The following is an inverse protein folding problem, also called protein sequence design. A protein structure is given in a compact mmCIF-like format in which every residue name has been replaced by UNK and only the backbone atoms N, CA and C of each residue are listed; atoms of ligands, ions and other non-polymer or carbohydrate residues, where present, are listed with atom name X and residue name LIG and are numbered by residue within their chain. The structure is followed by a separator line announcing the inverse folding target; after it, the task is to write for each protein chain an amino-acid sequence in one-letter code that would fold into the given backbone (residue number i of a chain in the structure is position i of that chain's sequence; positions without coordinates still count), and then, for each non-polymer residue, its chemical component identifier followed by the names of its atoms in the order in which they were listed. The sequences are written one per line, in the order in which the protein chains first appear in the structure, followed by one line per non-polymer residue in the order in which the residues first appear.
data_IF_777069276739
#
_entry.id   IF_777069276739
#
_cell.length_a   1.000
_cell.length_b   1.000
_cell.length_c   1.000
_cell.angle_alpha   90.00
_cell.angle_beta   90.00
_cell.angle_gamma   90.00
#
_symmetry.space_group_name_H-M   'P 1'
#
loop_
_entity.id
_entity.type
_entity.pdbx_description
1 polymer ?
#
# COMPACT_ATOMS: atom_id res chain seq x y z
N UNK A 1 17.95 -8.76 1.57
CA UNK A 1 17.06 -8.43 0.89
C UNK A 1 15.77 -8.34 1.44
N UNK A 2 15.24 -9.36 1.93
CA UNK A 2 13.77 -9.58 2.72
C UNK A 2 13.39 -8.44 3.68
N UNK A 3 14.48 -8.01 4.66
CA UNK A 3 14.02 -6.56 5.45
C UNK A 3 13.46 -5.57 4.70
N UNK A 4 14.87 -5.24 3.86
CA UNK A 4 14.68 -3.98 2.64
C UNK A 4 12.99 -3.78 1.99
N UNK A 5 12.72 -4.98 1.84
CA UNK A 5 11.29 -5.23 0.87
C UNK A 5 10.04 -5.15 2.03
N UNK A 6 10.11 -5.59 2.99
CA UNK A 6 9.11 -5.43 4.80
C UNK A 6 8.94 -3.53 4.89
N UNK A 7 10.25 -3.25 4.51
CA UNK A 7 10.91 -1.94 5.40
C UNK A 7 10.11 -0.52 4.21
N UNK A 8 10.44 -1.23 3.00
CA UNK A 8 10.02 -0.37 1.54
C UNK A 8 8.91 -0.92 1.30
N UNK A 9 8.32 -1.84 2.11
CA UNK A 9 6.62 -2.67 0.88
C UNK A 9 5.51 -1.54 0.79
N UNK A 10 5.32 -0.42 1.45
CA UNK A 10 4.74 0.09 1.70
C UNK A 10 4.62 0.96 0.87
N UNK A 11 5.60 2.13 0.84
CA UNK A 11 6.23 2.77 -0.25
C UNK A 11 6.02 1.96 -1.80
N UNK A 12 6.20 0.95 -1.71
CA UNK A 12 5.96 0.40 -3.15
C UNK A 12 4.66 0.15 -3.48
N UNK A 13 4.31 -0.45 -2.74
CA UNK A 13 2.35 -0.56 -2.94
C UNK A 13 2.14 0.83 -3.47
N UNK A 14 2.02 2.24 -2.21
CA UNK A 14 1.49 3.06 -2.56
C UNK A 14 1.74 3.75 -4.15
N UNK A 15 3.65 3.72 -4.47
CA UNK A 15 3.78 4.20 -5.89
C UNK A 15 2.80 3.34 -7.13
N UNK A 16 2.98 2.17 -6.71
CA UNK A 16 2.52 1.15 -7.87
C UNK A 16 0.83 1.46 -7.93
N UNK A 17 -0.02 1.92 -6.83
CA UNK A 17 -1.34 2.07 -6.60
C UNK A 17 -1.38 3.52 -7.51
N UNK A 18 -0.60 4.64 -7.10
CA UNK A 18 -0.56 6.05 -7.75
C UNK A 18 -0.41 5.54 -9.32
N UNK A 19 0.63 5.10 -9.85
CA UNK A 19 0.50 5.09 -10.75
C UNK A 19 0.17 4.65 -12.20
N UNK A 20 -0.88 3.44 -10.81
CA UNK A 20 -2.17 2.91 -11.55
C UNK A 20 -3.13 3.31 -11.85
N UNK A 21 -3.61 4.40 -10.89
CA UNK A 21 -4.85 5.42 -10.86
C UNK A 21 -4.61 6.33 -11.85
N UNK A 22 -2.85 6.94 -11.75
CA UNK A 22 -2.22 8.00 -13.02
C UNK A 22 -3.18 7.09 -14.76
N UNK A 23 -2.44 5.99 -14.81
CA UNK A 23 -2.68 5.39 -15.72
C UNK A 23 -4.38 5.23 -16.36
N UNK A 24 -4.60 4.73 -15.25
CA UNK A 24 -6.07 4.51 -15.59
C UNK A 24 -7.38 5.45 -16.05
N UNK A 25 -6.70 6.68 -15.07
CA UNK A 25 -7.25 7.63 -15.37
C UNK A 25 -6.93 8.86 -17.11
N UNK A 26 -5.39 8.51 -17.34
CA UNK A 26 -4.84 8.81 -18.74
C UNK A 26 -5.93 8.12 -19.87
N UNK A 27 -6.00 7.09 -19.87
CA UNK A 27 -6.23 5.51 -20.74
C UNK A 27 -8.16 5.90 -21.11
N UNK A 28 -8.49 5.58 -19.65
CA UNK A 28 -9.99 5.61 -19.51
C UNK A 28 -11.00 6.59 -19.44
N UNK A 29 -10.47 7.88 -19.57
CA UNK A 29 -11.42 9.04 -19.02
C UNK A 29 -12.17 8.70 -17.80
N UNK A 30 -13.32 9.20 -17.60
CA UNK A 30 -14.04 8.94 -16.24
C UNK A 30 -15.16 8.08 -16.80
N UNK A 31 -14.89 6.95 -17.41
CA UNK A 31 -15.71 6.00 -17.96
C UNK A 31 -16.20 5.21 -16.58
N UNK A 32 -17.07 4.11 -16.61
CA UNK A 32 -17.60 3.21 -15.61
C UNK A 32 -16.37 2.12 -15.30
N UNK A 33 -15.63 2.08 -16.86
CA UNK A 33 -14.79 1.04 -16.78
C UNK A 33 -13.29 1.76 -16.18
N UNK A 34 -13.10 2.95 -15.82
CA UNK A 34 -12.17 3.74 -15.16
C UNK A 34 -12.12 3.27 -14.07
N UNK A 35 -13.74 3.35 -13.19
CA UNK A 35 -14.10 3.64 -11.83
C UNK A 35 -13.85 2.08 -11.50
N UNK A 36 -13.98 0.77 -12.42
CA UNK A 36 -13.97 -0.27 -12.20
C UNK A 36 -12.81 -0.68 -12.06
N UNK A 37 -12.05 -0.36 -12.82
CA UNK A 37 -10.21 -0.56 -12.52
C UNK A 37 -9.52 0.06 -11.95
N UNK A 38 -9.97 1.21 -11.45
CA UNK A 38 -9.74 2.30 -10.41
C UNK A 38 -9.78 1.45 -8.62
N UNK A 39 -11.11 0.69 -8.78
CA UNK A 39 -11.51 0.01 -7.50
C UNK A 39 -10.85 -1.50 -7.53
N UNK A 40 -10.40 -2.25 -8.84
CA UNK A 40 -9.85 -3.46 -8.15
C UNK A 40 -8.01 -3.21 -7.87
N UNK A 41 -7.95 -2.17 -8.56
CA UNK A 41 -6.40 -1.62 -8.16
C UNK A 41 -6.06 -1.63 -6.78
N UNK A 42 -7.44 -1.06 -6.51
CA UNK A 42 -7.36 -0.05 -4.78
C UNK A 42 -7.14 -1.00 -4.13
N UNK A 43 -8.36 -1.91 -4.10
CA UNK A 43 -8.34 -3.44 -3.25
C UNK A 43 -7.44 -4.21 -3.22
N UNK A 44 -7.20 -4.53 -4.52
CA UNK A 44 -5.60 -4.83 -4.18
C UNK A 44 -4.23 -4.21 -3.74
N UNK A 45 -4.29 -3.71 -3.49
CA UNK A 45 -2.85 -2.20 -3.00
C UNK A 45 -3.60 -2.41 -1.49
N UNK A 46 -4.64 -2.21 -0.94
CA UNK A 46 -5.16 -2.51 0.46
C UNK A 46 -4.84 -3.87 1.12
N UNK A 47 -5.47 -4.61 0.21
CA UNK A 47 -4.95 -6.31 0.81
C UNK A 47 -3.36 -6.26 0.77
N UNK A 48 -2.55 -5.32 0.27
CA UNK A 48 -1.18 -5.66 -0.01
C UNK A 48 -1.27 -5.22 1.06
N UNK A 49 -1.03 -4.17 1.25
CA UNK A 49 -0.79 -3.26 2.63
C UNK A 49 -1.46 -3.90 4.18
N UNK A 50 -2.34 -4.22 4.06
CA UNK A 50 -3.09 -5.16 4.98
C UNK A 50 -2.16 -6.29 5.31
N UNK A 51 -1.63 -7.26 4.25
CA UNK A 51 -0.76 -8.28 4.47
C UNK A 51 0.95 -7.74 5.05
N UNK A 52 1.61 -6.57 4.10
CA UNK A 52 2.65 -6.31 4.73
C UNK A 52 2.27 -5.32 6.17
N UNK A 53 1.44 -5.14 6.48
CA UNK A 53 1.38 -4.05 8.01
C UNK A 53 1.27 -5.95 8.83
N UNK A 54 0.56 -6.71 8.93
CA UNK A 54 0.05 -7.91 9.57
C UNK A 54 1.97 -8.88 9.96
N UNK A 55 2.36 -8.70 8.69
CA UNK A 55 3.76 -9.05 8.39
C UNK A 55 4.63 -8.57 9.45
N UNK A 56 5.01 -6.74 9.61
CA UNK A 56 5.63 -6.24 10.26
C UNK A 56 5.52 -6.42 11.73
N UNK A 57 3.70 -6.32 11.88
CA UNK A 57 3.83 -6.50 13.33
C UNK A 57 4.26 -8.04 13.80
N UNK A 58 4.15 -9.06 12.76
CA UNK A 58 4.46 -10.41 13.64
C UNK A 58 5.84 -10.58 13.68
N UNK A 59 6.81 -9.66 12.50
CA UNK A 59 8.18 -9.91 12.72
C UNK A 59 8.50 -8.63 14.11
N UNK A 60 7.72 -7.81 14.40
CA UNK A 60 7.97 -6.38 15.84
C UNK A 60 7.65 -7.58 16.57
N UNK A 61 6.83 -8.12 17.00
CA UNK A 61 6.50 -9.50 18.22
C UNK A 61 7.90 -10.27 18.05
N UNK A 62 8.14 -11.05 17.08
CA UNK A 62 9.37 -11.84 16.96
C UNK A 62 10.86 -11.46 17.15
N UNK A 63 10.99 -10.25 16.96
CA UNK A 63 12.57 -9.60 17.25
C UNK A 63 13.06 -9.73 18.94
N UNK A 64 14.39 -10.00 19.03
CA UNK A 64 15.30 -10.43 20.02
C UNK A 64 15.67 -9.47 20.29
N UNK A 65 16.06 -8.20 19.05
CA UNK A 65 17.09 -7.46 19.71
C UNK A 65 16.33 -6.08 19.05
N UNK A 66 16.94 -4.82 19.56
CA UNK A 66 16.22 -3.29 19.58
C UNK A 66 16.22 -2.91 18.37
N UNK A 67 17.53 -3.44 17.21
CA UNK A 67 17.45 -2.95 15.87
C UNK A 67 16.47 -3.51 15.02
N UNK A 68 16.09 -4.98 15.13
CA UNK A 68 15.18 -5.78 14.15
C UNK A 68 13.72 -5.37 15.30
N UNK A 69 13.44 -4.57 15.86
CA UNK A 69 12.25 -4.15 16.82
C UNK A 69 12.15 -3.09 16.06
N UNK A 70 13.10 -1.95 15.85
CA UNK A 70 13.27 -0.85 15.21
C UNK A 70 13.01 -0.94 13.70
N UNK A 71 13.66 -1.39 12.89
CA UNK A 71 13.35 -1.94 11.52
C UNK A 71 11.61 -2.24 11.26
N UNK A 72 11.26 -3.16 12.25
CA UNK A 72 9.92 -3.78 12.12
C UNK A 72 8.76 -2.57 12.55
N UNK A 73 9.03 -2.03 13.12
CA UNK A 73 7.91 -0.94 13.45
C UNK A 73 8.02 -0.11 13.17
N UNK A 74 8.94 0.42 11.83
CA UNK A 74 9.36 1.67 10.71
C UNK A 74 8.46 0.96 9.35
N UNK A 75 8.84 -0.19 9.47
CA UNK A 75 8.12 -0.94 8.13
C UNK A 75 6.45 -0.72 8.44
N UNK A 76 5.95 -1.29 9.36
CA UNK A 76 4.67 -1.12 10.19
C UNK A 76 3.96 -0.03 10.38
N UNK A 77 4.86 0.96 10.34
CA UNK A 77 4.42 2.80 9.96
C UNK A 77 4.61 2.79 8.59
N UNK A 78 5.39 2.43 7.81
CA UNK A 78 5.26 2.73 6.23
C UNK A 78 4.12 2.05 5.78
N UNK A 79 3.97 0.63 6.39
CA UNK A 79 2.76 0.29 5.57
C UNK A 79 1.38 1.04 6.24
N UNK A 80 1.09 1.24 7.26
CA UNK A 80 -0.02 1.83 7.92
C UNK A 80 -0.08 3.46 6.62
N UNK A 81 0.66 3.89 6.68
CA UNK A 81 0.92 5.26 5.93
C UNK A 81 0.27 5.34 4.52
N UNK A 82 0.66 3.91 3.92
CA UNK A 82 0.72 3.45 2.61
C UNK A 82 -1.27 3.65 2.87
N UNK A 83 -1.43 2.76 3.72
CA UNK A 83 -2.54 2.44 3.77
C UNK A 83 -3.56 3.33 3.43
N UNK A 84 -3.59 4.50 4.35
CA UNK A 84 -4.08 5.41 4.56
C UNK A 84 -3.92 6.31 3.16
N UNK A 85 -3.16 6.36 2.75
CA UNK A 85 -3.00 7.09 1.64
C UNK A 85 -4.02 6.51 0.18
N UNK A 86 -3.45 5.31 0.06
CA UNK A 86 -4.45 4.11 -1.13
C UNK A 86 -6.10 4.06 -0.88
N UNK A 87 -6.45 4.20 1.02
CA UNK A 87 -7.65 4.71 0.55
C UNK A 87 -8.00 6.09 0.59
N UNK A 88 -7.11 7.05 0.64
CA UNK A 88 -7.60 8.53 0.91
C UNK A 88 -7.46 9.02 -0.91
N UNK A 89 -6.10 8.31 -1.68
CA UNK A 89 -6.60 8.53 -2.98
C UNK A 89 -7.53 7.41 -4.12
N UNK A 90 -7.75 6.12 -3.74
CA UNK A 90 -8.30 6.09 -4.26
C UNK A 90 -9.74 6.20 -4.16
N UNK A 91 -10.32 6.73 -3.33
CA UNK A 91 -11.98 7.61 -2.72
C UNK A 91 -12.42 8.62 -3.97
N UNK A 92 -11.42 9.65 -4.16
CA UNK A 92 -11.96 10.60 -5.93
C UNK A 92 -11.78 9.92 -6.38
N UNK A 93 -11.04 8.63 -7.27
CA UNK A 93 -10.74 7.99 -8.19
C UNK A 93 -12.15 7.22 -8.28
N UNK A 94 -12.70 6.82 -7.15
CA UNK A 94 -13.96 6.27 -7.59
C UNK A 94 -15.44 7.15 -7.98
N UNK A 95 -15.40 8.44 -7.56
CA UNK A 95 -16.11 9.57 -7.22
C UNK A 95 -16.38 10.59 -8.45
N UNK A 96 -14.90 10.60 -8.86
CA UNK A 96 -14.95 11.65 -9.94
C UNK A 96 -15.18 10.78 -11.49
#
# INVERSE_FOLDING_TARGET
MRAWLLLLGGLIVWAVHFFGLYIVASVFLTTDTARMLALLVTLACLIADAMLLAAAMRANRAADDGTRRWIASLAALGAAISLVAVIWQGLPALLV
#
